data_IF_414570423829
#
_entry.id   IF_414570423829
#
_cell.length_a   1.000
_cell.length_b   1.000
_cell.length_c   1.000
_cell.angle_alpha   90.00
_cell.angle_beta   90.00
_cell.angle_gamma   90.00
#
_symmetry.space_group_name_H-M   'P 1'
#
loop_
_entity.id
_entity.type
_entity.pdbx_description
1 polymer ?
#
# COMPACT_ATOMS: atom_id res chain seq x y z
N UNK A 1 26.13 5.14 -2.08
CA UNK A 1 25.71 4.42 -3.02
C UNK A 1 25.61 3.26 -2.61
N UNK A 2 24.67 2.28 -3.55
CA UNK A 2 23.89 0.99 -3.60
C UNK A 2 25.55 0.08 -4.05
N UNK A 3 25.61 -0.85 -3.82
CA UNK A 3 26.67 -2.04 -4.25
C UNK A 3 26.73 -2.58 -5.46
N UNK A 4 25.68 -2.02 -6.48
CA UNK A 4 25.29 -2.27 -7.68
C UNK A 4 24.94 -0.85 -8.02
N UNK A 5 25.35 0.22 -7.84
CA UNK A 5 25.39 1.55 -8.40
C UNK A 5 25.92 1.48 -9.79
N UNK A 6 25.38 2.05 -10.91
CA UNK A 6 25.99 2.25 -12.01
C UNK A 6 25.30 3.57 -12.91
N UNK A 7 26.33 4.38 -13.47
CA UNK A 7 25.34 5.46 -14.00
C UNK A 7 26.41 5.58 -15.76
N UNK A 8 26.22 7.28 -15.96
CA UNK A 8 26.16 7.60 -17.29
C UNK A 8 25.68 6.56 -18.61
N UNK A 9 26.28 6.73 -19.76
CA UNK A 9 25.38 6.39 -20.88
C UNK A 9 25.90 4.83 -21.07
N UNK A 10 24.27 4.14 -21.33
CA UNK A 10 24.97 2.67 -20.63
C UNK A 10 25.60 1.87 -19.97
N UNK A 11 25.49 2.51 -18.52
CA UNK A 11 25.83 2.49 -17.20
C UNK A 11 27.42 1.87 -17.28
N UNK A 12 28.18 2.77 -18.52
CA UNK A 12 29.79 2.65 -18.06
C UNK A 12 30.44 3.09 -17.05
N UNK A 13 29.88 3.76 -16.17
CA UNK A 13 29.84 3.63 -14.73
C UNK A 13 30.10 3.02 -13.86
N UNK A 14 30.53 2.60 -13.01
CA UNK A 14 30.53 1.61 -11.92
C UNK A 14 31.07 2.11 -10.96
N UNK A 15 30.64 1.26 -9.48
CA UNK A 15 31.55 1.82 -8.01
C UNK A 15 32.82 1.88 -8.03
N UNK A 16 33.70 1.40 -8.93
CA UNK A 16 35.42 0.92 -8.48
C UNK A 16 35.42 2.38 -9.37
N UNK A 17 34.85 2.85 -10.75
CA UNK A 17 34.84 4.63 -11.10
C UNK A 17 34.55 5.63 -10.01
N UNK A 18 33.60 5.35 -9.73
CA UNK A 18 32.84 6.32 -8.25
C UNK A 18 33.63 6.35 -7.57
N UNK A 19 34.63 5.15 -6.65
CA UNK A 19 35.25 5.05 -5.34
C UNK A 19 36.88 5.92 -5.93
N UNK A 20 37.30 6.04 -7.17
CA UNK A 20 38.65 6.68 -7.55
C UNK A 20 38.18 7.94 -7.65
N UNK A 21 36.65 8.33 -7.97
CA UNK A 21 36.70 10.04 -8.13
C UNK A 21 36.38 10.53 -7.04
N UNK A 22 35.71 9.74 -5.74
CA UNK A 22 35.20 10.45 -4.99
C UNK A 22 36.65 10.14 -4.06
N UNK A 23 37.79 9.18 -4.68
CA UNK A 23 39.23 9.39 -3.34
C UNK A 23 39.75 10.98 -3.85
N UNK A 24 39.96 11.18 -5.75
CA UNK A 24 40.47 11.99 -6.06
C UNK A 24 40.13 13.38 -5.82
N UNK A 25 38.64 12.99 -5.56
CA UNK A 25 37.74 14.57 -5.38
C UNK A 25 37.95 15.23 -3.63
N UNK A 26 38.33 14.34 -2.75
CA UNK A 26 37.83 14.02 -1.39
C UNK A 26 36.75 14.15 -0.39
N UNK A 27 35.98 13.11 -1.43
CA UNK A 27 34.65 13.19 -1.42
C UNK A 27 34.11 11.85 -0.34
N UNK A 28 33.93 11.76 0.80
CA UNK A 28 33.21 10.52 0.70
C UNK A 28 32.78 9.23 0.50
N UNK A 29 33.18 8.34 0.33
CA UNK A 29 31.66 7.72 -0.51
C UNK A 29 31.38 6.30 0.94
N UNK A 30 30.26 6.30 0.98
CA UNK A 30 29.63 5.11 1.69
C UNK A 30 28.91 4.00 0.42
N UNK A 31 29.36 2.99 0.43
CA UNK A 31 28.37 1.92 0.06
C UNK A 31 27.83 1.04 0.39
N UNK A 32 26.32 0.90 0.65
CA UNK A 32 25.60 0.60 1.39
C UNK A 32 25.66 -1.08 1.05
N UNK A 33 25.97 -1.73 1.45
CA UNK A 33 25.71 -3.16 1.29
C UNK A 33 24.25 -3.77 0.39
N UNK A 34 24.25 -4.79 -0.12
CA UNK A 34 22.84 -5.67 -0.84
C UNK A 34 22.09 -5.93 0.37
N UNK A 35 20.95 -5.44 0.81
CA UNK A 35 19.99 -6.30 1.46
C UNK A 35 19.33 -6.94 1.16
N UNK A 36 19.54 -8.62 1.83
CA UNK A 36 18.68 -9.51 0.99
C UNK A 36 17.53 -10.07 2.25
N UNK A 37 16.05 -10.42 1.65
CA UNK A 37 15.24 -10.81 2.36
C UNK A 37 14.60 -11.74 1.43
N UNK A 38 14.73 -13.49 2.39
CA UNK A 38 13.96 -14.26 1.42
C UNK A 38 15.04 -14.76 0.42
N UNK A 39 16.42 -14.85 0.87
CA UNK A 39 17.30 -15.00 -0.03
C UNK A 39 17.47 -14.55 -1.28
N UNK A 40 17.12 -12.91 -1.40
CA UNK A 40 17.09 -12.52 -2.76
C UNK A 40 17.36 -11.23 -2.21
N UNK A 41 17.94 -10.21 -3.21
CA UNK A 41 18.18 -8.82 -2.66
C UNK A 41 17.22 -8.18 -3.09
N UNK A 42 17.08 -6.90 -1.69
CA UNK A 42 15.87 -6.07 -1.85
C UNK A 42 15.90 -5.22 -2.74
N UNK A 43 15.14 -4.94 -3.75
CA UNK A 43 15.27 -3.77 -5.03
C UNK A 43 14.02 -3.07 -5.02
N UNK A 44 14.11 -1.69 -5.90
CA UNK A 44 12.68 -0.34 -6.19
C UNK A 44 11.58 -1.75 -7.04
N UNK A 45 12.67 -2.40 -7.72
CA UNK A 45 11.39 -3.32 -8.73
C UNK A 45 10.98 -4.46 -8.11
N UNK A 46 11.47 -5.50 -7.33
CA UNK A 46 10.72 -6.60 -6.34
C UNK A 46 10.23 -6.23 -5.06
N UNK A 47 10.04 -4.40 -4.55
CA UNK A 47 8.98 -3.91 -4.17
C UNK A 47 7.33 -3.53 -4.96
N UNK A 48 7.88 -3.06 -6.40
CA UNK A 48 7.03 -2.87 -6.74
C UNK A 48 5.92 -4.38 -7.07
N UNK A 49 6.72 -4.98 -7.97
CA UNK A 49 6.37 -6.24 -8.25
C UNK A 49 5.45 -6.61 -7.28
N UNK A 50 5.99 -6.82 -6.04
CA UNK A 50 5.45 -6.88 -4.63
C UNK A 50 3.51 -6.72 -4.72
N UNK A 51 4.10 -5.24 -4.31
CA UNK A 51 2.73 -4.76 -4.46
C UNK A 51 1.62 -4.85 -5.72
N UNK A 52 1.88 -4.32 -6.52
CA UNK A 52 1.12 -4.94 -7.89
C UNK A 52 0.80 -6.47 -8.35
N UNK A 53 0.99 -7.08 -7.91
CA UNK A 53 0.60 -8.69 -7.58
C UNK A 53 -0.20 -8.46 -6.28
N UNK A 54 -0.37 -7.00 -5.42
CA UNK A 54 -1.23 -7.72 -3.59
C UNK A 54 -0.53 -8.49 -2.89
N UNK A 55 1.05 -9.41 -2.79
CA UNK A 55 1.33 -9.51 -1.69
C UNK A 55 2.34 -8.03 -0.88
N UNK A 56 1.48 -7.16 -0.34
CA UNK A 56 1.62 -6.35 0.53
C UNK A 56 2.79 -6.42 1.94
N UNK A 57 2.26 -8.19 2.58
CA UNK A 57 3.11 -8.54 3.52
C UNK A 57 4.00 -8.46 2.53
N UNK A 58 4.75 -9.23 1.89
CA UNK A 58 5.78 -9.30 0.94
C UNK A 58 6.54 -8.11 1.27
N UNK A 59 5.65 -7.00 0.23
CA UNK A 59 6.43 -5.28 0.14
C UNK A 59 6.23 -4.82 1.50
N UNK A 60 5.84 -5.29 2.65
CA UNK A 60 6.39 -4.91 3.85
C UNK A 60 7.66 -5.08 4.51
N UNK A 61 7.53 -6.67 4.36
CA UNK A 61 9.25 -7.02 4.41
C UNK A 61 10.20 -6.36 3.70
N UNK A 62 10.10 -6.45 2.85
CA UNK A 62 11.45 -5.63 1.59
C UNK A 62 11.46 -4.33 2.25
N UNK A 63 10.55 -3.55 2.28
CA UNK A 63 10.44 -1.73 2.88
C UNK A 63 10.85 -1.96 4.45
N UNK A 64 10.90 -3.14 4.87
CA UNK A 64 11.18 -2.74 7.16
C UNK A 64 10.10 -1.87 7.28
N UNK A 65 8.73 -1.68 6.90
CA UNK A 65 7.84 -1.42 7.09
C UNK A 65 6.07 -1.36 6.44
N UNK A 66 5.08 -1.43 6.87
CA UNK A 66 4.12 -1.35 5.63
C UNK A 66 4.33 -0.74 4.45
N UNK A 67 3.64 -1.13 3.29
CA UNK A 67 3.58 -0.33 2.35
C UNK A 67 2.08 -0.09 2.60
N UNK A 68 2.22 1.59 2.11
CA UNK A 68 0.89 2.87 2.46
C UNK A 68 0.61 3.53 1.05
N UNK A 69 -0.16 3.89 1.40
CA UNK A 69 -0.90 5.04 0.01
C UNK A 69 -1.45 6.41 0.99
N UNK A 70 -1.04 7.00 0.70
CA UNK A 70 -1.60 8.70 0.84
C UNK A 70 -2.61 9.09 0.02
N UNK A 71 -3.49 9.42 0.58
CA UNK A 71 -4.26 10.26 -0.17
C UNK A 71 -5.25 11.26 0.36
N UNK A 72 -5.88 12.15 -0.53
CA UNK A 72 -7.06 13.22 -0.07
C UNK A 72 -8.42 11.85 0.07
N UNK A 73 -8.78 12.66 1.41
CA UNK A 73 -10.85 11.98 1.44
C UNK A 73 -11.00 12.50 0.60
N UNK A 74 -11.68 11.90 -0.52
CA UNK A 74 -12.78 13.18 -1.41
C UNK A 74 -14.55 12.35 -1.36
N UNK A 75 -15.40 12.92 -1.76
CA UNK A 75 -16.42 12.62 -1.81
C UNK A 75 -16.70 11.53 -2.24
N UNK A 76 -17.61 10.46 -1.68
CA UNK A 76 -17.73 9.08 -2.43
C UNK A 76 -19.36 9.26 -2.78
N UNK A 77 -19.79 7.95 -3.55
CA UNK A 77 -21.08 7.72 -4.03
C UNK A 77 -21.64 7.61 -2.75
N UNK A 78 -21.41 7.45 -1.40
CA UNK A 78 -22.27 6.88 0.04
C UNK A 78 -22.83 5.67 0.05
N UNK A 79 -22.57 4.80 -0.84
CA UNK A 79 -23.18 3.06 -0.23
C UNK A 79 -22.95 2.57 0.46
N UNK A 80 -21.50 2.37 0.84
CA UNK A 80 -21.22 2.33 2.39
C UNK A 80 -21.89 2.37 3.10
N UNK A 81 -22.79 3.50 3.60
CA UNK A 81 -23.70 3.92 4.32
C UNK A 81 -25.00 3.13 4.45
N UNK A 82 -25.12 2.92 3.77
CA UNK A 82 -26.58 2.05 3.67
C UNK A 82 -26.62 0.34 3.53
N UNK A 83 -25.25 0.04 3.55
CA UNK A 83 -24.47 -1.15 4.22
C UNK A 83 -24.07 -1.32 5.45
N UNK A 84 -23.49 -0.11 6.28
CA UNK A 84 -23.51 -0.42 7.58
C UNK A 84 -22.39 0.15 7.88
N UNK A 85 -21.48 0.27 6.38
CA UNK A 85 -19.67 0.26 6.62
C UNK A 85 -19.89 1.45 5.91
N UNK A 86 -19.70 3.03 6.28
CA UNK A 86 -19.29 4.03 6.10
C UNK A 86 -17.47 3.97 5.49
N UNK A 87 -17.37 4.50 4.35
CA UNK A 87 -16.09 4.45 3.94
C UNK A 87 -15.41 5.87 3.46
N UNK A 88 -14.04 5.87 3.73
CA UNK A 88 -13.58 6.91 3.05
C UNK A 88 -13.19 6.52 1.62
N UNK A 89 -13.06 7.35 1.03
CA UNK A 89 -12.67 7.60 -0.46
C UNK A 89 -11.86 8.10 -0.46
N UNK A 90 -10.41 7.63 -1.32
CA UNK A 90 -8.88 8.43 -1.43
C UNK A 90 -8.92 8.47 -2.93
N UNK A 91 -8.31 9.75 -3.00
CA UNK A 91 -7.46 9.78 -3.93
C UNK A 91 -5.96 10.08 -3.92
N UNK A 92 -5.41 8.32 -4.51
CA UNK A 92 -4.21 7.85 -3.97
C UNK A 92 -3.44 9.44 -4.86
N UNK A 93 -1.72 9.58 -4.05
CA UNK A 93 -1.03 10.15 -4.74
C UNK A 93 0.02 9.22 -4.73
N UNK A 94 -0.14 7.70 -4.81
CA UNK A 94 0.76 6.79 -5.34
C UNK A 94 0.79 6.66 -6.44
N UNK A 95 1.68 6.75 -7.46
CA UNK A 95 1.93 5.76 -8.77
C UNK A 95 1.50 4.20 -8.49
N UNK A 96 2.15 3.90 -7.57
CA UNK A 96 1.71 2.23 -7.54
C UNK A 96 0.90 2.08 -6.43
N UNK A 97 0.29 1.22 -6.57
CA UNK A 97 -0.64 0.89 -5.91
C UNK A 97 -0.98 -0.69 -6.02
N UNK A 98 -1.64 -1.18 -4.55
CA UNK A 98 -1.79 -2.51 -4.59
C UNK A 98 -3.18 -3.61 -6.08
N UNK A 99 -2.69 -4.69 -6.42
CA UNK A 99 -3.61 -5.09 -7.20
C UNK A 99 -4.93 -5.56 -6.40
N UNK A 100 -6.07 -5.30 -7.52
CA UNK A 100 -7.63 -5.08 -7.35
C UNK A 100 -7.98 -5.74 -5.80
N UNK A 101 -8.76 -5.91 -4.94
CA UNK A 101 -9.17 -6.65 -4.18
C UNK A 101 -9.23 -6.05 -2.23
N UNK A 102 -9.12 -6.85 -1.58
CA UNK A 102 -9.80 -6.51 0.05
C UNK A 102 -8.41 -6.46 0.79
N UNK A 103 -8.23 -5.74 1.54
CA UNK A 103 -6.88 -5.32 2.62
C UNK A 103 -7.69 -5.31 3.52
N UNK A 104 -6.48 -6.08 4.95
CA UNK A 104 -6.65 -5.61 6.40
C UNK A 104 -5.61 -4.26 6.06
N UNK A 105 -5.90 -2.98 6.83
CA UNK A 105 -4.82 -1.74 7.25
C UNK A 105 -5.34 -1.42 7.78
N UNK A 106 -4.53 -0.43 8.45
CA UNK A 106 -4.48 0.79 9.45
C UNK A 106 -4.59 2.34 8.44
N UNK A 107 -5.53 2.45 8.83
CA UNK A 107 -5.62 4.17 8.38
C UNK A 107 -5.20 4.78 9.62
N UNK A 108 -4.23 6.12 9.19
CA UNK A 108 -3.45 6.66 9.99
C UNK A 108 -3.78 8.24 9.37
N UNK A 109 -4.89 9.13 10.55
CA UNK A 109 -5.00 9.80 9.91
C UNK A 109 -5.25 10.88 11.97
N UNK A 110 -4.61 11.70 11.53
CA UNK A 110 -4.23 12.83 12.78
C UNK A 110 -2.89 12.48 13.67
N UNK A 111 -2.41 11.56 12.70
CA UNK A 111 -1.61 10.75 14.18
C UNK A 111 -1.56 9.75 14.63
N UNK A 112 -3.46 9.40 14.16
CA UNK A 112 -3.83 7.93 14.58
C UNK A 112 -4.15 7.27 14.41
N UNK A 113 -3.67 5.80 14.69
CA UNK A 113 -3.37 4.65 13.80
C UNK A 113 -4.76 3.78 14.19
N UNK A 114 -5.59 3.50 12.99
CA UNK A 114 -6.84 2.91 13.47
C UNK A 114 -7.29 1.91 12.11
N UNK A 115 -7.86 0.54 12.93
CA UNK A 115 -7.80 -0.66 12.17
C UNK A 115 -9.31 -0.03 11.03
N UNK A 116 -8.75 -0.49 9.64
CA UNK A 116 -9.71 -0.60 8.61
C UNK A 116 -9.65 -1.81 7.38
N UNK A 117 -10.90 -1.52 6.96
CA UNK A 117 -10.41 -2.55 5.22
C UNK A 117 -10.48 -1.53 4.68
N UNK A 118 -10.11 -2.23 3.82
CA UNK A 118 -9.14 -0.96 2.11
C UNK A 118 -10.12 -2.47 0.93
N UNK A 119 -10.94 -1.27 0.24
CA UNK A 119 -11.00 -1.84 -1.23
C UNK A 119 -9.98 -1.22 -2.11
N UNK A 120 -9.09 -1.72 -2.87
CA UNK A 120 -8.83 -1.63 -4.18
C UNK A 120 -9.70 -2.19 -5.34
N UNK A 121 -10.34 -1.16 -6.02
CA UNK A 121 -11.11 -1.57 -7.27
C UNK A 121 -10.83 -0.39 -8.07
N UNK A 122 -11.80 -0.75 -9.37
CA UNK A 122 -11.91 0.66 -10.48
C UNK A 122 -13.55 0.30 -10.91
N UNK A 123 -13.61 1.79 -11.32
CA UNK A 123 -15.14 2.55 -11.43
C UNK A 123 -15.30 2.27 -13.16
N UNK A 124 -15.57 1.81 -13.47
CA UNK A 124 -16.06 1.90 -14.81
C UNK A 124 -16.71 3.45 -15.20
N UNK A 125 -16.11 4.11 -15.35
CA UNK A 125 -16.27 5.27 -15.41
C UNK A 125 -16.94 5.67 -17.79
N UNK A 126 -18.12 6.48 -18.11
CA UNK A 126 -18.33 6.46 -19.16
C UNK A 126 -17.33 6.84 -20.05
N UNK A 127 -16.89 6.09 -20.94
CA UNK A 127 -15.76 6.22 -21.58
C UNK A 127 -14.56 5.03 -21.27
N UNK A 128 -13.61 4.85 -22.05
CA UNK A 128 -12.49 3.91 -21.73
C UNK A 128 -11.60 4.24 -20.83
N UNK A 129 -11.94 5.14 -20.06
CA UNK A 129 -10.85 5.43 -18.75
C UNK A 129 -11.64 4.49 -17.43
N UNK A 130 -10.53 3.30 -16.88
CA UNK A 130 -11.10 3.18 -15.52
C UNK A 130 -10.59 4.06 -14.31
N UNK A 131 -11.56 4.55 -13.57
CA UNK A 131 -10.83 5.26 -12.32
C UNK A 131 -10.16 4.38 -11.53
N UNK A 132 -9.12 4.16 -10.73
CA UNK A 132 -8.77 3.61 -9.54
C UNK A 132 -9.81 3.86 -8.24
N UNK A 133 -10.25 3.46 -7.11
CA UNK A 133 -11.13 3.25 -6.15
C UNK A 133 -10.33 2.72 -5.07
N UNK A 134 -10.24 3.23 -4.27
CA UNK A 134 -9.64 3.34 -2.75
C UNK A 134 -10.86 3.80 -1.60
N UNK A 135 -11.59 2.79 -1.13
CA UNK A 135 -12.45 2.59 -0.40
C UNK A 135 -11.82 1.89 1.20
N UNK A 136 -11.67 3.15 2.31
CA UNK A 136 -11.33 2.36 3.47
C UNK A 136 -12.84 2.42 4.41
N UNK A 137 -13.19 1.58 4.59
CA UNK A 137 -13.60 1.51 5.87
C UNK A 137 -12.96 1.74 7.66
N UNK A 138 -12.91 2.10 8.00
CA UNK A 138 -12.76 2.70 9.15
C UNK A 138 -13.55 1.45 10.53
N UNK A 139 -13.04 0.86 10.84
CA UNK A 139 -13.01 -0.19 12.49
C UNK A 139 -13.24 0.96 13.52
N UNK A 140 -14.03 0.29 14.53
CA UNK A 140 -14.04 0.68 15.95
C UNK A 140 -14.67 1.80 16.08
N UNK A 141 -14.60 2.99 15.00
CA UNK A 141 -15.34 4.39 15.37
C UNK A 141 -15.70 4.83 14.12
N UNK A 142 -16.50 6.11 14.11
CA UNK A 142 -16.62 6.96 13.12
C UNK A 142 -15.71 7.82 12.63
N UNK A 143 -15.07 8.33 11.80
CA UNK A 143 -14.20 9.24 10.71
C UNK A 143 -14.59 9.94 10.03
N UNK A 144 -14.47 11.42 9.71
CA UNK A 144 -15.38 12.16 9.30
C UNK A 144 -13.70 12.87 9.20
N UNK A 145 -12.93 12.65 7.62
CA UNK A 145 -11.72 13.31 7.47
C UNK A 145 -11.77 14.02 6.15
N UNK A 146 -12.91 14.25 5.34
CA UNK A 146 -13.19 14.68 3.88
C UNK A 146 -12.23 16.39 4.27
N UNK A 147 -11.96 15.89 3.01
CA UNK A 147 -10.82 16.95 2.34
C UNK A 147 -9.27 17.03 3.23
N UNK A 148 -9.36 15.98 4.00
CA UNK A 148 -7.72 15.58 4.67
C UNK A 148 -7.13 14.85 3.96
N UNK A 149 -5.66 14.48 4.14
CA UNK A 149 -4.86 13.63 3.93
C UNK A 149 -4.57 12.39 5.01
N UNK A 150 -5.07 11.32 4.47
CA UNK A 150 -5.13 10.15 4.94
C UNK A 150 -4.23 8.83 4.33
N UNK A 151 -3.04 8.13 5.62
CA UNK A 151 -2.39 7.06 5.05
C UNK A 151 -3.16 6.09 5.19
N UNK A 152 -3.17 4.93 4.42
CA UNK A 152 -4.03 3.51 4.14
C UNK A 152 -2.13 2.57 4.59
N UNK A 153 -2.12 2.42 5.47
CA UNK A 153 -1.06 0.89 5.85
C UNK A 153 -1.71 -0.42 5.34
N UNK A 154 -1.25 -1.02 4.62
CA UNK A 154 -1.68 -1.92 3.38
C UNK A 154 -0.68 -3.11 4.62
N UNK A 155 -1.35 -4.08 5.40
CA UNK A 155 -0.99 -5.50 6.19
C UNK A 155 -1.29 -6.53 5.20
N UNK A 156 -1.81 -7.15 5.07
CA UNK A 156 -2.22 -7.88 4.02
C UNK A 156 -3.96 -8.24 3.41
N UNK A 157 -3.46 -8.46 2.01
CA UNK A 157 -4.65 -9.27 1.49
C UNK A 157 -5.36 -10.21 2.11
N UNK A 158 -7.09 -9.98 1.78
CA UNK A 158 -7.99 -11.02 2.37
C UNK A 158 -8.69 -11.70 1.87
N UNK A 159 -8.80 -10.99 0.40
CA UNK A 159 -9.27 -12.00 -0.95
C UNK A 159 -8.64 -11.14 -2.31
N UNK A 160 -9.14 -11.75 -3.43
CA UNK A 160 -9.77 -10.74 -4.86
C UNK A 160 -11.27 -9.43 -4.82
N UNK A 161 -11.23 -9.03 -5.47
CA UNK A 161 -12.34 -8.38 -5.52
C UNK A 161 -13.33 -9.93 -5.98
N UNK A 162 -14.89 -9.60 -5.57
CA UNK A 162 -15.94 -10.40 -6.04
C UNK A 162 -17.34 -9.25 -6.19
N UNK A 163 -17.97 -9.86 -7.40
CA UNK A 163 -19.37 -10.12 -7.72
C UNK A 163 -20.40 -10.16 -6.73
N UNK A 164 -21.40 -10.03 -6.78
CA UNK A 164 -22.48 -10.35 -5.48
C UNK A 164 -23.95 -10.58 -6.26
N UNK A 165 -24.20 -11.25 -6.13
CA UNK A 165 -25.84 -11.60 -6.50
C UNK A 165 -26.84 -10.83 -6.01
N UNK A 166 -26.68 -10.51 -4.77
CA UNK A 166 -27.64 -9.93 -3.69
C UNK A 166 -27.17 -9.02 -2.89
N UNK A 167 -27.65 -8.00 -2.37
CA UNK A 167 -27.15 -7.29 -1.21
C UNK A 167 -27.10 -8.10 -0.02
N UNK A 168 -27.42 -8.71 0.60
CA UNK A 168 -27.46 -10.08 1.89
C UNK A 168 -25.91 -10.55 1.41
N UNK A 169 -25.94 -10.91 0.14
CA UNK A 169 -24.40 -11.67 -0.06
C UNK A 169 -23.37 -10.87 0.37
N UNK A 170 -23.45 -9.73 -0.01
CA UNK A 170 -22.41 -8.91 -0.02
C UNK A 170 -22.01 -8.00 1.37
N UNK A 171 -23.46 -7.89 2.38
CA UNK A 171 -23.42 -8.11 3.78
C UNK A 171 -22.56 -9.00 4.49
N UNK A 172 -22.87 -10.15 4.22
CA UNK A 172 -22.21 -11.70 5.25
C UNK A 172 -20.93 -11.29 4.65
N UNK A 173 -20.28 -10.71 3.20
CA UNK A 173 -19.08 -10.99 2.96
C UNK A 173 -18.42 -9.51 3.56
N UNK A 174 -19.04 -8.62 3.74
CA UNK A 174 -18.14 -7.46 4.63
C UNK A 174 -18.04 -7.72 5.81
N UNK A 175 -18.80 -8.17 6.76
CA UNK A 175 -18.80 -8.83 7.69
C UNK A 175 -17.74 -9.67 7.99
N UNK A 176 -17.22 -11.02 7.15
CA UNK A 176 -16.68 -11.97 7.23
C UNK A 176 -15.21 -10.55 7.10
N UNK A 177 -15.09 -10.05 6.00
CA UNK A 177 -13.94 -9.48 6.08
C UNK A 177 -13.09 -8.70 6.88
N UNK A 178 -14.31 -8.02 7.75
CA UNK A 178 -13.86 -7.26 8.64
C UNK A 178 -13.41 -8.12 10.27
N UNK A 179 -13.91 -9.37 10.25
CA UNK A 179 -13.40 -10.29 10.97
C UNK A 179 -11.73 -10.77 10.56
N UNK A 180 -12.14 -10.94 9.35
CA UNK A 180 -10.38 -11.39 9.25
C UNK A 180 -9.84 -10.13 9.36
N UNK A 181 -9.73 -8.96 9.40
CA UNK A 181 -9.38 -7.72 9.07
C UNK A 181 -8.80 -7.82 10.52
N UNK A 182 -9.21 -7.88 11.43
CA UNK A 182 -9.07 -7.96 12.92
C UNK A 182 -8.33 -8.97 13.41
N UNK A 183 -8.41 -10.29 13.36
CA UNK A 183 -7.68 -10.80 12.83
C UNK A 183 -6.12 -10.97 12.49
N UNK A 184 -5.99 -10.04 11.12
CA UNK A 184 -4.98 -9.73 10.46
C UNK A 184 -3.87 -8.71 10.79
N UNK A 185 -4.70 -7.84 11.85
CA UNK A 185 -4.19 -6.52 12.59
C UNK A 185 -3.60 -6.75 13.79
N UNK A 186 -4.32 -7.61 14.68
CA UNK A 186 -3.97 -8.33 15.93
C UNK A 186 -2.59 -8.89 15.62
N UNK A 187 -2.38 -9.52 14.59
CA UNK A 187 -1.17 -10.57 14.29
C UNK A 187 0.15 -9.74 13.83
N UNK A 188 -0.09 -8.30 13.34
CA UNK A 188 0.33 -7.53 12.67
C UNK A 188 0.98 -5.96 13.84
N UNK A 189 0.41 -6.80 14.83
CA UNK A 189 1.01 -5.64 16.31
C UNK A 189 2.20 -6.02 16.27
N UNK A 190 3.10 -5.09 16.56
CA UNK A 190 4.40 -5.22 16.85
C UNK A 190 4.34 -5.69 18.46
N UNK A 191 5.06 -6.39 19.07
CA UNK A 191 4.63 -6.96 20.48
C UNK A 191 5.66 -5.86 21.14
N UNK A 192 5.34 -5.05 21.67
CA UNK A 192 5.99 -4.54 22.77
C UNK A 192 6.71 -5.10 24.01
#
# INVERSE_FOLDING_TARGET
AGHDFGFGQGRSGNLAALKAWCARDGVELHVCPALEVDGAPVSSRRIREAVEKGDVALAGRLLGRPFFIRGEVIRGAGRGRGLGAPTLNLRAENETVPAMGVYATWAIWRGQRIRSVTNVGVNPTFGDATALKIETHVLDRAVEARGESVDVEFVRRLRPEMKFNSIEDLKKQIQSDILKAHEALDLAQPHT
#
